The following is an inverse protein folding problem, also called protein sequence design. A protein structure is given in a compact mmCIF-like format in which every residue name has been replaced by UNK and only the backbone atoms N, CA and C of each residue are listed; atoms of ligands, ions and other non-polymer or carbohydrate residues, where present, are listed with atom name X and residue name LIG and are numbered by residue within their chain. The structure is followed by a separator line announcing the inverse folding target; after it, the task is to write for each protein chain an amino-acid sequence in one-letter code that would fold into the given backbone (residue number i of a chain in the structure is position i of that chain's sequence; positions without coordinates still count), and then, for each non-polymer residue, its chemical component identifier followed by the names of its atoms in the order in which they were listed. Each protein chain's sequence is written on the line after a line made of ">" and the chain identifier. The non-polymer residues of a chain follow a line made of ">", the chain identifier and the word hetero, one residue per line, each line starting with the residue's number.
data_IF_112322390212
#
_entry.id   IF_112322390212
#
_cell.length_a   1.000
_cell.length_b   1.000
_cell.length_c   1.000
_cell.angle_alpha   90.00
_cell.angle_beta   90.00
_cell.angle_gamma   90.00
#
_symmetry.space_group_name_H-M   'P 1'
#
loop_
_entity.id
_entity.type
_entity.pdbx_description
1 polymer ?
#
# COMPACT_ATOMS: atom_id res chain seq x y z
N UNK A 1 16.40 -5.48 -14.27
CA UNK A 1 15.07 -5.46 -13.23
C UNK A 1 15.23 -7.27 -13.10
N UNK A 2 15.92 -8.12 -13.51
CA UNK A 2 16.15 -9.62 -13.49
C UNK A 2 16.24 -9.51 -11.67
N UNK A 3 17.16 -8.73 -11.09
CA UNK A 3 17.97 -9.23 -9.96
C UNK A 3 16.50 -8.43 -8.93
N UNK A 4 16.48 -7.54 -9.26
CA UNK A 4 14.51 -7.00 -8.24
C UNK A 4 13.59 -7.64 -8.32
N UNK A 5 13.30 -8.66 -9.24
CA UNK A 5 12.52 -9.61 -10.05
C UNK A 5 12.84 -11.12 -8.98
N UNK A 6 13.97 -11.50 -8.87
CA UNK A 6 14.65 -12.14 -7.75
C UNK A 6 14.54 -12.07 -5.85
N UNK A 7 14.82 -11.35 -5.89
CA UNK A 7 14.65 -10.65 -4.74
C UNK A 7 13.20 -10.24 -4.40
N UNK A 8 12.47 -9.70 -5.14
CA UNK A 8 10.77 -10.21 -5.15
C UNK A 8 10.19 -11.18 -5.23
N UNK A 9 10.66 -12.41 -6.07
CA UNK A 9 10.03 -13.94 -5.70
C UNK A 9 10.62 -14.52 -4.56
N UNK A 10 11.58 -14.56 -4.16
CA UNK A 10 12.31 -14.98 -2.77
C UNK A 10 10.99 -14.17 -1.43
N UNK A 11 11.28 -13.19 -1.41
CA UNK A 11 10.38 -12.47 -0.49
C UNK A 11 9.06 -13.02 -0.56
N UNK A 12 8.41 -12.82 -1.77
CA UNK A 12 7.39 -13.46 -1.66
C UNK A 12 7.01 -14.50 -1.07
N UNK A 13 7.57 -15.85 -1.37
CA UNK A 13 7.78 -17.35 -1.21
C UNK A 13 7.67 -17.27 0.49
N UNK A 14 8.92 -16.12 0.87
CA UNK A 14 8.88 -16.15 2.35
C UNK A 14 7.99 -15.32 3.39
N UNK A 15 7.09 -14.70 2.42
CA UNK A 15 6.44 -13.83 3.02
C UNK A 15 5.06 -14.83 3.48
N UNK A 16 5.01 -15.60 2.18
CA UNK A 16 3.57 -16.64 1.77
C UNK A 16 3.28 -17.10 3.05
N UNK A 17 4.14 -17.12 4.22
CA UNK A 17 3.31 -18.46 5.16
C UNK A 17 2.30 -17.49 6.89
N UNK A 18 2.53 -16.19 6.54
CA UNK A 18 2.55 -15.57 6.89
C UNK A 18 0.73 -15.30 6.85
N UNK A 19 -0.48 -16.11 7.20
CA UNK A 19 -2.01 -15.85 7.09
C UNK A 19 -2.49 -14.73 6.87
N UNK A 20 -1.77 -13.38 7.71
CA UNK A 20 -2.47 -11.71 7.52
C UNK A 20 -1.55 -11.57 6.58
N UNK A 21 -1.09 -12.12 5.93
CA UNK A 21 -0.07 -10.96 4.64
C UNK A 21 -0.91 -11.31 3.28
N UNK A 22 -1.20 -10.81 2.58
CA UNK A 22 -0.91 -11.37 0.94
C UNK A 22 0.04 -10.66 0.10
N UNK A 23 0.68 -11.37 -0.47
CA UNK A 23 1.87 -11.05 -1.72
C UNK A 23 1.27 -11.10 -3.02
N UNK A 24 1.95 -10.24 -3.87
CA UNK A 24 1.85 -10.20 -5.09
C UNK A 24 1.46 -11.43 -6.02
N UNK A 25 0.49 -11.73 -6.94
CA UNK A 25 0.29 -13.02 -7.10
C UNK A 25 0.60 -12.71 -9.27
N UNK A 26 1.14 -13.36 -9.79
CA UNK A 26 1.75 -13.02 -11.00
C UNK A 26 2.03 -13.91 -11.56
N UNK A 27 1.13 -13.54 -12.67
CA UNK A 27 0.64 -14.58 -14.15
C UNK A 27 2.05 -14.88 -14.91
N UNK A 28 2.25 -16.34 -15.11
CA UNK A 28 3.46 -16.87 -15.67
C UNK A 28 3.77 -16.06 -17.17
N UNK A 29 2.55 -15.33 -17.58
CA UNK A 29 3.59 -14.59 -18.75
C UNK A 29 3.63 -12.76 -18.46
N UNK A 30 3.56 -12.33 -17.13
CA UNK A 30 4.01 -11.32 -16.90
C UNK A 30 5.08 -10.62 -16.21
N UNK A 31 6.07 -9.96 -16.47
CA UNK A 31 6.89 -9.76 -15.46
C UNK A 31 6.92 -8.49 -15.16
N UNK A 32 7.31 -7.88 -13.86
CA UNK A 32 7.06 -6.40 -13.44
C UNK A 32 8.58 -5.84 -13.05
N UNK A 33 8.81 -5.00 -12.77
CA UNK A 33 9.74 -4.50 -12.28
C UNK A 33 10.16 -3.99 -11.58
N UNK A 34 9.07 -3.93 -10.32
CA UNK A 34 9.38 -3.98 -8.86
C UNK A 34 10.22 -2.98 -8.49
N UNK A 35 9.71 -1.67 -9.12
CA UNK A 35 10.15 -0.06 -8.29
C UNK A 35 9.94 -0.35 -6.79
N UNK A 36 8.72 -0.72 -6.74
CA UNK A 36 8.35 -1.89 -5.07
C UNK A 36 7.81 -2.71 -5.11
N UNK A 37 8.36 -3.43 -3.81
CA UNK A 37 7.27 -4.40 -3.37
C UNK A 37 5.77 -4.37 -2.94
N UNK A 38 4.62 -4.41 -3.67
CA UNK A 38 3.27 -4.02 -2.99
C UNK A 38 3.10 -5.23 -1.77
N UNK A 39 2.62 -5.34 -0.72
CA UNK A 39 2.09 -6.72 -0.37
C UNK A 39 0.68 -5.76 0.74
N UNK A 40 -0.25 -6.78 0.79
CA UNK A 40 -1.40 -6.28 1.69
C UNK A 40 -1.78 -7.22 2.79
N UNK A 41 -2.57 -6.55 3.87
CA UNK A 41 -2.74 -6.75 5.32
C UNK A 41 -4.32 -7.84 4.91
N UNK A 42 -4.45 -8.99 5.56
CA UNK A 42 -5.82 -9.23 5.27
C UNK A 42 -6.62 -8.88 5.93
N UNK A 43 -7.73 -8.21 5.11
CA UNK A 43 -9.27 -8.53 6.30
C UNK A 43 -9.65 -9.04 7.33
N UNK A 44 -9.83 -8.43 8.35
CA UNK A 44 -9.99 -10.33 9.47
C UNK A 44 -8.69 -10.28 10.25
N UNK A 45 -7.74 -10.31 9.84
CA UNK A 45 -6.48 -10.19 10.71
C UNK A 45 -6.55 -9.59 11.80
N UNK A 46 -7.12 -8.78 12.67
CA UNK A 46 -7.02 -8.05 13.93
C UNK A 46 -5.89 -7.38 13.99
N UNK A 47 -5.34 -6.94 13.03
CA UNK A 47 -3.95 -6.27 12.76
C UNK A 47 -4.35 -4.77 12.35
N UNK A 48 -3.47 -3.72 12.96
CA UNK A 48 -3.81 -2.46 12.53
C UNK A 48 -2.25 -2.34 11.69
N UNK A 49 -2.53 -2.04 10.06
CA UNK A 49 -1.64 -1.41 8.73
C UNK A 49 -0.85 -0.80 9.61
N UNK A 50 -1.37 0.48 9.91
CA UNK A 50 -0.13 1.85 10.84
C UNK A 50 0.03 1.24 11.60
N UNK A 51 -0.29 -0.01 12.10
CA UNK A 51 0.86 -0.48 13.73
C UNK A 51 1.51 -1.27 13.13
N UNK A 52 1.14 -2.06 12.31
CA UNK A 52 2.19 -3.19 11.77
C UNK A 52 3.39 -2.05 11.17
N UNK A 53 3.65 -0.90 9.95
CA UNK A 53 4.25 -0.31 9.60
C UNK A 53 4.83 0.42 10.37
N UNK A 54 4.36 0.97 11.43
CA UNK A 54 5.32 1.62 12.46
C UNK A 54 6.20 0.96 13.24
N UNK A 55 6.06 -0.08 13.12
CA UNK A 55 6.53 -1.71 14.32
C UNK A 55 7.81 -1.82 13.23
N UNK A 56 7.69 -1.88 11.65
CA UNK A 56 8.62 -2.61 11.01
C UNK A 56 9.29 -1.42 10.45
N UNK A 57 9.11 0.05 10.68
CA UNK A 57 9.94 0.62 10.62
C UNK A 57 10.85 1.21 12.06
N UNK A 58 10.34 0.82 12.90
CA UNK A 58 11.04 0.80 14.34
C UNK A 58 12.57 -0.90 14.48
N UNK A 59 11.73 -1.33 13.73
CA UNK A 59 12.95 -2.66 13.28
C UNK A 59 14.33 -2.24 12.07
N UNK A 60 13.77 -0.82 11.57
CA UNK A 60 14.93 -0.69 10.47
C UNK A 60 14.29 -1.14 9.42
N UNK A 61 13.31 -1.73 8.79
CA UNK A 61 12.84 -2.08 7.70
C UNK A 61 11.91 -1.20 6.84
N UNK A 62 12.07 -0.38 6.09
CA UNK A 62 11.33 0.63 5.01
C UNK A 62 9.97 -0.48 4.92
N UNK A 63 8.67 0.34 5.41
CA UNK A 63 7.31 0.48 4.94
C UNK A 63 5.90 1.29 4.96
N UNK A 64 6.09 1.46 4.11
CA UNK A 64 4.92 2.43 3.70
C UNK A 64 3.41 1.69 3.75
N UNK A 65 2.54 2.66 3.87
CA UNK A 65 0.80 1.95 4.21
C UNK A 65 0.35 3.04 2.77
N UNK A 66 -0.69 2.34 2.11
CA UNK A 66 -1.46 3.16 0.82
C UNK A 66 -0.27 3.23 -0.44
N UNK A 67 -0.70 4.16 -1.33
CA UNK A 67 0.09 5.08 -1.96
C UNK A 67 -0.22 6.43 -2.24
N UNK A 68 -0.04 7.07 -3.11
CA UNK A 68 -0.89 8.65 -3.05
C UNK A 68 -2.28 8.16 -2.55
N UNK A 69 -2.74 9.27 -1.89
CA UNK A 69 -3.66 9.61 -1.85
C UNK A 69 -4.46 9.78 -3.05
N UNK A 70 -5.74 9.00 -2.77
CA UNK A 70 -7.09 8.92 -4.26
C UNK A 70 -7.12 10.06 -4.47
N UNK A 71 -6.98 10.13 -6.03
CA UNK A 71 -6.94 11.40 -6.83
C UNK A 71 -7.76 12.33 -6.70
N UNK A 72 -9.28 11.60 -6.99
CA UNK A 72 -10.57 12.27 -6.65
C UNK A 72 -10.70 12.64 -5.30
N UNK A 73 -10.29 12.61 -4.33
CA UNK A 73 -9.84 13.28 -3.22
C UNK A 73 -9.09 14.84 -2.78
N UNK A 74 -8.36 14.93 -3.98
CA UNK A 74 -7.70 15.97 -3.26
C UNK A 74 -8.42 17.60 -4.10
N UNK A 75 -7.90 18.15 -3.25
CA UNK A 75 -8.62 19.70 -3.01
C UNK A 75 -9.37 20.14 -4.70
N UNK A 76 -8.34 19.52 -5.80
CA UNK A 76 -8.60 19.94 -7.50
C UNK A 76 -9.86 19.88 -7.41
N UNK A 77 -10.30 18.23 -7.04
CA UNK A 77 -11.25 17.43 -7.61
C UNK A 77 -11.97 18.04 -6.91
N UNK A 78 -12.38 18.02 -5.37
CA UNK A 78 -13.39 17.87 -4.28
C UNK A 78 -14.09 19.47 -4.74
N UNK A 79 -13.47 20.54 -5.02
CA UNK A 79 -13.56 21.96 -5.21
C UNK A 79 -13.85 22.10 -6.67
N UNK A 80 -13.96 21.49 -7.58
CA UNK A 80 -13.98 21.41 -9.05
C UNK A 80 -13.57 22.29 -9.36
N UNK A 81 -11.70 22.46 -9.47
CA UNK A 81 -11.01 23.77 -10.09
C UNK A 81 -9.84 23.37 -10.34
N UNK A 82 -9.42 22.81 -11.68
CA UNK A 82 -8.74 22.69 -12.18
C UNK A 82 -7.78 23.70 -12.86
N UNK A 83 -8.18 24.86 -13.42
CA UNK A 83 -8.01 25.91 -14.24
C UNK A 83 -8.46 27.47 -13.86
N UNK A 84 -7.25 28.05 -13.02
CA UNK A 84 -8.16 29.04 -12.60
C UNK A 84 -9.08 28.98 -11.09
N UNK A 85 -10.24 29.68 -11.01
CA UNK A 85 -11.24 29.52 -10.02
C UNK A 85 -12.67 28.99 -10.04
N UNK A 86 -12.52 29.57 -11.64
CA UNK A 86 -14.38 29.58 -11.98
C UNK A 86 -15.14 27.77 -12.30
N UNK A 87 -13.61 27.18 -12.03
CA UNK A 87 -14.72 25.94 -12.13
C UNK A 87 -14.23 24.61 -13.54
N UNK A 88 -13.60 25.73 -14.75
CA UNK A 88 -13.31 25.04 -15.55
C UNK A 88 -12.01 23.58 -15.11
N UNK A 89 -12.11 22.51 -16.20
CA UNK A 89 -13.37 22.05 -17.13
C UNK A 89 -14.41 21.76 -16.74
N UNK A 90 -14.71 21.69 -15.12
CA UNK A 90 -16.36 21.18 -14.62
C UNK A 90 -17.28 21.86 -14.82
N UNK A 91 -17.55 22.19 -15.85
CA UNK A 91 -18.51 23.90 -16.05
C UNK A 91 -18.59 23.92 -17.69
N UNK A 92 -19.81 24.14 -18.18
CA UNK A 92 -20.01 24.38 -19.85
C UNK A 92 -18.90 25.60 -20.03
N UNK A 93 -19.00 25.80 -21.09
CA UNK A 93 -19.29 24.53 -22.17
C UNK A 93 -18.70 22.97 -22.43
N UNK A 94 -17.53 22.99 -21.84
CA UNK A 94 -16.38 21.98 -21.61
C UNK A 94 -17.55 20.38 -21.14
N UNK A 95 -18.12 21.03 -20.43
CA UNK A 95 -18.69 19.73 -18.82
C UNK A 95 -20.08 20.41 -19.03
N UNK A 96 -21.35 19.66 -18.89
CA UNK A 96 -22.23 19.69 -19.04
C UNK A 96 -22.83 18.84 -17.94
N UNK A 97 -22.43 18.14 -16.87
CA UNK A 97 -22.91 17.14 -16.11
C UNK A 97 -22.25 17.24 -14.71
N UNK A 98 -22.76 16.62 -13.90
CA UNK A 98 -22.94 16.60 -12.38
C UNK A 98 -21.94 15.60 -11.55
N UNK A 99 -20.72 15.64 -12.22
CA UNK A 99 -19.93 14.64 -11.53
C UNK A 99 -19.60 14.48 -10.11
N UNK A 100 -19.38 13.78 -9.25
CA UNK A 100 -19.24 13.81 -7.60
C UNK A 100 -18.18 12.68 -7.53
N UNK A 101 -17.46 13.61 -6.50
CA UNK A 101 -15.56 13.09 -6.40
C UNK A 101 -15.77 12.88 -4.71
N UNK A 102 -16.84 12.06 -4.28
CA UNK A 102 -17.26 11.92 -2.71
C UNK A 102 -16.42 10.66 -2.65
N UNK A 103 -15.80 10.35 -1.08
CA UNK A 103 -15.59 9.30 -0.69
C UNK A 103 -17.01 8.09 -0.69
N UNK A 104 -16.02 6.82 -0.65
CA UNK A 104 -17.38 6.03 -1.13
C UNK A 104 -17.25 5.39 -2.09
N UNK A 105 -16.98 6.44 -3.69
CA UNK A 105 -17.57 6.26 -5.08
C UNK A 105 -16.31 4.64 -5.29
N UNK A 106 -15.16 4.95 -4.66
CA UNK A 106 -14.00 3.34 -5.31
C UNK A 106 -13.43 2.41 -4.35
N UNK A 107 -14.81 2.08 -3.14
CA UNK A 107 -14.38 1.26 -2.40
C UNK A 107 -13.34 0.70 -2.11
N UNK A 108 -12.69 -0.50 -3.36
CA UNK A 108 -10.97 -1.31 -3.17
C UNK A 108 -10.33 -0.29 -3.00
N UNK A 109 -10.05 1.20 -4.08
CA UNK A 109 -9.29 2.14 -3.93
C UNK A 109 -9.25 2.58 -2.12
N UNK A 110 -9.79 3.48 -1.86
CA UNK A 110 -10.64 3.49 -0.37
C UNK A 110 -9.59 3.00 0.36
N UNK A 111 -10.01 1.37 0.85
CA UNK A 111 -10.21 0.45 1.27
C UNK A 111 -8.51 0.20 1.00
N UNK A 112 -7.95 0.07 0.00
CA UNK A 112 -6.52 0.06 -0.27
C UNK A 112 -5.33 1.16 0.24
N UNK A 113 -5.63 2.15 -0.05
CA UNK A 113 -5.40 3.24 0.44
C UNK A 113 -5.31 3.43 2.43
N UNK A 114 -6.34 3.31 2.48
CA UNK A 114 -6.80 3.63 4.32
C UNK A 114 -6.26 1.91 5.18
N UNK A 115 -6.31 0.65 4.57
CA UNK A 115 -6.24 -0.29 5.28
C UNK A 115 -5.73 -1.17 5.18
N UNK A 116 -5.44 -1.79 3.52
CA UNK A 116 -4.63 -2.85 2.76
C UNK A 116 -3.31 -2.46 2.50
N UNK A 117 -2.88 -1.48 1.50
CA UNK A 117 -1.86 -1.93 0.89
C UNK A 117 -0.90 -1.49 1.54
N UNK A 118 0.52 -1.73 1.31
CA UNK A 118 1.58 -1.92 2.11
C UNK A 118 2.76 -1.85 0.59
N UNK A 119 3.73 -0.90 0.61
CA UNK A 119 5.01 -0.85 -0.12
C UNK A 119 6.04 -0.85 0.51
N UNK A 120 7.34 -1.80 0.11
CA UNK A 120 8.69 -1.30 0.71
C UNK A 120 9.16 -1.76 -0.64
N UNK A 121 10.31 -0.67 -0.76
CA UNK A 121 11.70 -0.41 -1.92
C UNK A 121 12.52 -1.69 -1.93
N UNK A 122 12.70 -2.88 -1.09
CA UNK A 122 14.06 -3.19 -0.72
C UNK A 122 14.33 -4.61 -1.30
N UNK A 123 12.90 -4.49 -2.29
CA UNK A 123 13.69 -5.59 -3.44
C UNK A 123 14.39 -4.32 -4.70
N UNK A 124 15.64 -4.25 -4.21
CA UNK A 124 16.67 -3.46 -5.04
C UNK A 124 17.97 -3.84 -4.71
N UNK A 125 19.10 -3.42 -5.80
CA UNK A 125 19.96 -3.58 -5.27
C UNK A 125 20.58 -2.20 -4.37
N UNK A 126 21.63 -2.17 -3.69
CA UNK A 126 22.60 -3.48 -2.79
C UNK A 126 21.77 -4.52 -2.57
N UNK A 127 21.04 -4.55 -2.40
CA UNK A 127 20.37 -5.86 -1.41
C UNK A 127 20.21 -6.69 -1.91
N UNK A 128 20.52 -8.40 -1.21
CA UNK A 128 20.66 -9.67 -1.32
C UNK A 128 19.67 -10.57 -1.00
N UNK A 129 19.41 -11.94 -0.79
CA UNK A 129 18.47 -12.65 -0.09
C UNK A 129 18.96 -13.06 0.95
N UNK A 130 19.83 -12.42 1.83
CA UNK A 130 20.51 -12.34 3.11
C UNK A 130 19.55 -10.96 3.91
N UNK A 131 19.62 -9.59 3.06
CA UNK A 131 18.84 -8.64 3.41
C UNK A 131 17.13 -8.76 3.40
N UNK A 132 16.97 -9.81 2.32
CA UNK A 132 15.32 -10.17 2.84
C UNK A 132 15.22 -11.31 3.90
N UNK A 133 15.99 -12.45 4.06
CA UNK A 133 16.09 -12.74 5.29
C UNK A 133 16.08 -11.74 7.02
N UNK A 134 16.85 -10.81 6.34
CA UNK A 134 16.21 -9.88 7.48
C UNK A 134 14.80 -9.15 7.63
N UNK A 135 14.52 -8.86 6.51
CA UNK A 135 13.03 -8.11 6.16
C UNK A 135 11.85 -9.37 7.00
N UNK A 136 12.06 -10.48 6.30
CA UNK A 136 11.28 -11.81 6.89
C UNK A 136 11.64 -11.82 8.43
N UNK A 137 12.84 -11.60 8.99
CA UNK A 137 13.33 -12.02 10.41
C UNK A 137 12.19 -11.33 10.78
N UNK A 138 12.00 -9.73 10.60
CA UNK A 138 11.55 -8.53 11.41
C UNK A 138 9.96 -8.49 11.30
N UNK A 139 9.42 -8.98 10.32
CA UNK A 139 7.97 -9.47 10.16
C UNK A 139 7.65 -11.10 10.84
N UNK A 140 8.72 -11.60 11.05
CA UNK A 140 8.64 -12.86 12.20
C UNK A 140 7.92 -12.46 13.32
N UNK A 141 9.19 -11.64 14.25
CA UNK A 141 9.60 -10.86 15.08
C UNK A 141 7.75 -10.29 15.83
N UNK A 142 7.99 -8.81 14.71
CA UNK A 142 6.76 -7.98 14.69
C UNK A 142 5.38 -9.24 15.17
N UNK A 143 5.05 -9.81 14.34
CA UNK A 143 4.06 -10.70 14.11
C UNK A 143 3.81 -11.64 14.83
N UNK A 144 4.86 -12.00 16.06
CA UNK A 144 4.82 -12.90 17.22
C UNK A 144 4.03 -11.81 17.88
N UNK A 145 3.87 -10.62 17.79
CA UNK A 145 3.61 -9.35 18.69
C UNK A 145 1.86 -9.21 18.77
N UNK A 146 1.61 -9.76 17.73
CA UNK A 146 0.42 -9.50 16.97
C UNK A 146 -0.76 -8.77 18.22
N UNK A 147 -0.95 -9.24 19.56
CA UNK A 147 -1.91 -8.69 20.58
C UNK A 147 -1.60 -7.26 20.47
N UNK A 148 -0.19 -6.68 20.27
CA UNK A 148 0.54 -5.19 20.13
C UNK A 148 0.38 -4.16 19.30
N UNK A 149 -0.31 -4.98 18.28
CA UNK A 149 -0.71 -4.63 16.82
C UNK A 149 -1.99 -4.03 16.54
N UNK A 150 -3.02 -3.44 17.69
CA UNK A 150 -4.31 -3.64 17.40
C UNK A 150 -3.99 -1.90 17.05
N UNK A 151 -5.08 -1.71 15.98
CA UNK A 151 -5.41 -0.24 16.03
C UNK A 151 -5.48 0.72 17.32
N UNK A 152 -4.79 1.48 17.69
CA UNK A 152 -5.87 2.61 18.75
C UNK A 152 -7.32 3.08 18.41
N UNK A 153 -8.20 1.99 19.50
CA UNK A 153 -9.46 2.38 19.66
C UNK A 153 -9.76 3.54 20.10
N UNK A 154 -9.07 4.76 19.62
CA UNK A 154 -9.15 6.15 19.81
C UNK A 154 -9.42 6.88 18.74
N UNK A 155 -11.00 7.01 18.73
CA UNK A 155 -11.50 8.63 18.15
C UNK A 155 -11.75 8.84 16.59
N UNK A 156 -13.29 8.86 16.83
CA UNK A 156 -14.23 9.23 15.80
C UNK A 156 -14.86 8.50 14.87
#
# INVERSE_FOLDING_TARGET
>A
NAARRELAGYLTEQLSVFDCLQCPDIPSHIEHSYFTYPLTLNPGSGISRDALIKAMNAEGIPLSGGYVRPIYWEAMYQKKIAYGSKGFPFVPPVYHGAVNYGKGLCPVCERMHEQELMMTPVCRYPNTKEDMDDVVRAFDKVLSQKHSLKGDSALF
#
